data_IF_107229429073
#
_entry.id   IF_107229429073
#
_cell.length_a   1.000
_cell.length_b   1.000
_cell.length_c   1.000
_cell.angle_alpha   90.00
_cell.angle_beta   90.00
_cell.angle_gamma   90.00
#
_symmetry.space_group_name_H-M   'P 1'
#
loop_
_entity.id
_entity.type
_entity.pdbx_description
1 polymer ?
#
# COMPACT_ATOMS: atom_id res chain seq x y z
N UNK A 1 -12.67 20.61 -19.81
CA UNK A 1 -11.37 20.97 -19.54
C UNK A 1 -10.83 20.77 -18.18
N UNK A 2 -11.94 20.09 -17.14
CA UNK A 2 -11.21 20.24 -15.58
C UNK A 2 -10.82 19.06 -15.99
N UNK A 3 -11.19 17.55 -15.99
CA UNK A 3 -10.86 15.88 -15.96
C UNK A 3 -9.38 16.13 -16.45
N UNK A 4 -9.22 16.36 -17.31
CA UNK A 4 -7.25 16.41 -18.14
C UNK A 4 -6.33 17.07 -17.43
N UNK A 5 -6.60 18.11 -16.57
CA UNK A 5 -5.65 18.86 -15.65
C UNK A 5 -5.34 18.08 -14.28
N UNK A 6 -6.58 17.57 -14.12
CA UNK A 6 -6.68 16.96 -12.56
C UNK A 6 -6.17 15.27 -12.91
N UNK A 7 -6.42 14.71 -13.72
CA UNK A 7 -5.48 13.87 -14.55
C UNK A 7 -3.85 13.89 -14.47
N UNK A 8 -3.55 14.82 -15.03
CA UNK A 8 -2.17 14.91 -14.73
C UNK A 8 -1.59 15.64 -13.70
N UNK A 9 -2.33 16.17 -12.90
CA UNK A 9 -1.69 16.44 -11.52
C UNK A 9 -1.32 15.55 -10.58
N UNK A 10 -2.43 14.51 -10.57
CA UNK A 10 -2.69 13.10 -10.19
C UNK A 10 -1.48 12.32 -10.43
N UNK A 11 -1.14 11.94 -11.56
CA UNK A 11 0.02 11.57 -12.21
C UNK A 11 1.46 12.17 -11.88
N UNK A 12 1.56 13.22 -11.78
CA UNK A 12 2.81 13.72 -11.60
C UNK A 12 3.06 13.57 -9.87
N UNK A 13 1.54 13.90 -9.43
CA UNK A 13 2.10 13.41 -7.79
C UNK A 13 2.60 12.43 -7.48
N UNK A 14 1.77 11.31 -8.37
CA UNK A 14 2.18 9.65 -7.97
C UNK A 14 4.07 9.59 -8.63
N UNK A 15 4.32 10.16 -9.73
CA UNK A 15 5.51 10.18 -10.37
C UNK A 15 6.30 10.65 -9.44
N UNK A 16 6.48 11.82 -8.74
CA UNK A 16 6.71 12.52 -7.02
C UNK A 16 7.12 10.99 -6.34
N UNK A 17 6.10 10.87 -5.86
CA UNK A 17 5.70 9.84 -4.96
C UNK A 17 7.29 9.23 -5.10
N UNK A 18 7.20 8.17 -6.04
CA UNK A 18 8.15 7.02 -7.16
C UNK A 18 9.33 7.45 -6.52
N UNK A 19 9.31 8.69 -7.35
CA UNK A 19 10.53 9.39 -7.33
C UNK A 19 12.01 9.35 -6.06
N UNK A 20 10.88 10.10 -5.05
CA UNK A 20 11.43 10.08 -3.41
C UNK A 20 11.77 8.93 -3.16
N UNK A 21 10.65 7.67 -3.16
CA UNK A 21 10.39 6.18 -2.35
C UNK A 21 12.11 5.80 -3.42
N UNK A 22 12.04 5.63 -4.63
CA UNK A 22 13.56 4.97 -4.64
C UNK A 22 14.03 5.87 -4.71
N UNK A 23 14.86 7.00 -4.51
CA UNK A 23 15.89 7.79 -4.01
C UNK A 23 16.50 7.25 -2.49
N UNK A 24 14.73 7.39 -1.64
CA UNK A 24 15.15 7.04 -0.49
C UNK A 24 15.82 5.19 -0.49
N UNK A 25 15.28 4.37 -0.70
CA UNK A 25 15.61 3.12 -1.11
C UNK A 25 16.90 2.96 -1.46
N UNK A 26 17.32 3.65 -2.53
CA UNK A 26 18.83 3.64 -2.58
C UNK A 26 19.80 4.22 -1.65
N UNK A 27 19.30 5.41 -0.97
CA UNK A 27 20.13 5.70 -0.28
C UNK A 27 20.15 5.15 1.10
N UNK A 28 19.22 4.04 1.52
CA UNK A 28 19.31 3.39 2.54
C UNK A 28 19.63 2.05 2.17
N UNK A 29 19.89 1.26 1.01
CA UNK A 29 20.73 0.51 0.63
C UNK A 29 22.18 0.70 0.57
N UNK A 30 22.83 1.82 0.31
CA UNK A 30 24.02 2.74 0.17
C UNK A 30 24.83 2.70 1.74
N UNK A 31 24.12 3.48 2.64
CA UNK A 31 24.66 4.16 3.50
C UNK A 31 23.56 3.78 4.67
N UNK A 32 22.67 2.83 4.91
CA UNK A 32 21.45 3.05 5.91
C UNK A 32 21.01 3.95 6.23
N UNK A 33 20.02 3.32 7.01
CA UNK A 33 18.88 4.42 7.62
C UNK A 33 19.39 5.54 8.21
N UNK A 34 20.52 5.63 9.01
CA UNK A 34 21.59 6.79 9.98
C UNK A 34 22.42 7.38 8.69
N UNK A 35 22.53 7.21 7.83
CA UNK A 35 23.68 7.30 7.15
C UNK A 35 22.71 8.68 6.53
N UNK A 36 21.54 8.80 6.23
CA UNK A 36 21.47 10.18 5.10
C UNK A 36 20.16 10.99 5.98
N UNK A 37 20.32 11.80 5.53
CA UNK A 37 19.01 13.03 6.22
C UNK A 37 18.16 13.20 5.14
N UNK A 38 17.00 14.04 5.19
CA UNK A 38 15.52 14.18 4.51
C UNK A 38 16.36 15.29 3.73
N UNK A 39 17.32 16.24 3.95
CA UNK A 39 18.22 16.98 3.00
C UNK A 39 18.59 16.47 1.89
N UNK A 40 19.44 15.24 1.91
CA UNK A 40 19.93 14.54 1.22
C UNK A 40 18.76 13.66 0.05
N UNK A 41 17.80 13.55 0.73
CA UNK A 41 16.81 13.14 0.17
C UNK A 41 16.28 13.60 -0.98
N UNK A 42 15.68 14.96 -0.14
CA UNK A 42 15.70 16.01 -1.41
C UNK A 42 16.36 16.50 -2.47
N UNK A 43 17.58 16.37 -2.23
CA UNK A 43 18.53 16.68 -3.18
C UNK A 43 18.47 15.91 -4.02
N UNK A 44 19.07 14.39 -3.46
CA UNK A 44 18.93 13.34 -4.30
C UNK A 44 17.51 12.80 -5.19
N UNK A 45 16.48 13.33 -4.76
CA UNK A 45 15.34 13.21 -5.35
C UNK A 45 14.69 14.16 -6.01
N UNK A 46 15.51 14.97 -6.45
CA UNK A 46 15.24 16.38 -7.14
C UNK A 46 13.74 17.11 -6.93
N UNK A 47 13.91 17.75 -5.29
CA UNK A 47 12.40 18.11 -4.98
C UNK A 47 13.18 18.97 -3.64
N UNK A 48 12.16 20.04 -3.30
CA UNK A 48 12.11 21.00 -2.44
C UNK A 48 12.36 20.40 -0.88
N UNK A 49 12.59 20.80 -0.07
CA UNK A 49 12.34 19.80 1.25
C UNK A 49 10.82 20.06 1.35
N UNK A 50 10.16 21.47 1.44
CA UNK A 50 9.09 21.84 1.38
C UNK A 50 7.81 20.34 0.99
N UNK A 51 8.37 20.19 -0.49
CA UNK A 51 7.40 19.00 -1.06
C UNK A 51 8.09 17.78 -1.05
N UNK A 52 9.43 16.98 -0.05
CA UNK A 52 9.46 16.33 0.46
C UNK A 52 8.19 15.48 1.71
N UNK A 53 8.47 16.58 2.54
CA UNK A 53 7.72 16.73 3.43
C UNK A 53 5.68 16.61 3.32
N UNK A 54 5.35 17.08 2.60
CA UNK A 54 4.27 17.07 1.84
C UNK A 54 4.18 15.76 1.04
N UNK A 55 4.95 14.88 1.10
CA UNK A 55 4.88 13.64 0.82
C UNK A 55 5.02 12.33 2.14
N UNK A 56 6.14 12.55 2.89
CA UNK A 56 6.55 11.83 3.39
C UNK A 56 7.36 12.49 4.79
N UNK A 57 6.51 11.78 6.31
CA UNK A 57 6.87 12.27 7.42
C UNK A 57 8.04 11.63 7.94
N UNK A 58 8.83 11.01 7.35
CA UNK A 58 9.67 10.37 7.86
C UNK A 58 10.63 9.60 6.76
N UNK A 59 12.12 9.25 6.78
CA UNK A 59 12.78 8.53 6.46
C UNK A 59 11.93 7.23 6.23
N UNK A 60 11.56 6.51 7.18
CA UNK A 60 11.21 5.24 6.74
C UNK A 60 9.50 5.04 6.10
N UNK A 61 9.22 6.08 6.27
CA UNK A 61 8.02 6.51 5.20
C UNK A 61 8.18 6.15 3.79
N UNK A 62 9.32 7.19 3.59
CA UNK A 62 9.48 7.52 2.02
C UNK A 62 10.12 5.90 1.98
N UNK A 63 10.79 5.40 2.56
CA UNK A 63 11.58 3.93 2.03
C UNK A 63 10.04 2.92 1.92
N UNK A 64 8.97 2.85 2.44
CA UNK A 64 8.23 1.98 2.39
C UNK A 64 7.73 2.54 1.29
N UNK A 65 7.41 3.82 0.74
CA UNK A 65 6.82 4.13 -0.10
C UNK A 65 5.09 4.72 0.30
N UNK A 66 4.62 5.07 -0.74
CA UNK A 66 3.42 5.71 -0.71
C UNK A 66 2.08 4.91 -0.02
N UNK A 67 1.15 5.21 0.55
CA UNK A 67 -0.16 4.59 1.54
C UNK A 67 -0.89 4.66 -0.34
N UNK A 68 -1.18 3.17 -0.28
CA UNK A 68 -2.41 2.75 -1.31
C UNK A 68 -3.66 4.12 -0.66
N UNK A 69 -3.83 4.63 -2.08
CA UNK A 69 -5.30 5.36 -2.32
C UNK A 69 -6.19 4.43 -2.92
N UNK A 70 -7.11 4.25 -2.05
CA UNK A 70 -8.61 3.85 -2.65
C UNK A 70 -9.31 5.22 -2.90
N UNK A 71 -9.86 5.33 -3.85
CA UNK A 71 -10.86 6.44 -4.25
C UNK A 71 -11.98 6.29 -3.68
N UNK A 72 -12.50 7.79 -3.35
CA UNK A 72 -13.83 8.17 -2.11
C UNK A 72 -14.70 7.44 -2.60
N UNK A 73 -15.04 6.92 -4.15
CA UNK A 73 -16.45 6.84 -4.45
C UNK A 73 -15.92 5.22 -4.64
N UNK A 74 -15.08 4.42 -4.39
CA UNK A 74 -14.80 3.07 -4.35
C UNK A 74 -15.16 2.67 -2.37
N UNK A 75 -14.83 3.32 -1.84
CA UNK A 75 -14.97 3.08 -0.36
C UNK A 75 -16.21 3.39 -0.15
N UNK A 76 -17.33 4.81 -1.00
CA UNK A 76 -18.60 5.11 -0.30
C UNK A 76 -19.24 3.85 -1.00
N UNK A 77 -19.13 3.41 -2.24
CA UNK A 77 -19.48 2.16 -2.82
C UNK A 77 -19.42 0.95 -2.11
N UNK A 78 -17.80 0.35 -1.42
CA UNK A 78 -18.23 -0.62 -0.56
C UNK A 78 -18.59 -0.35 1.14
N UNK A 79 -19.22 0.88 1.68
CA UNK A 79 -20.12 0.93 2.79
C UNK A 79 -21.41 0.92 2.13
N UNK A 80 -21.56 1.41 0.69
CA UNK A 80 -23.30 0.85 0.82
C UNK A 80 -23.46 -0.80 0.25
N UNK A 81 -22.86 -1.51 0.56
CA UNK A 81 -22.44 -2.74 0.70
C UNK A 81 -22.67 -3.72 -0.67
N UNK A 82 -21.47 -2.91 -2.08
CA UNK A 82 -21.56 -2.91 -3.44
C UNK A 82 -19.80 -2.93 -3.61
N UNK A 83 -19.46 -3.53 -4.33
CA UNK A 83 -20.36 -3.20 -5.88
C UNK A 83 -20.57 -4.76 -6.16
N UNK A 84 -20.31 -6.06 -5.27
CA UNK A 84 -20.70 -7.68 -5.09
C UNK A 84 -21.86 -7.98 -4.19
N UNK A 85 -22.15 -7.07 -3.10
CA UNK A 85 -23.26 -7.52 -2.49
C UNK A 85 -22.46 -8.62 -1.04
N UNK A 86 -20.94 -9.11 -1.09
CA UNK A 86 -20.71 -9.99 -0.01
C UNK A 86 -19.49 -9.04 0.37
N UNK A 87 -19.30 -9.19 1.80
CA UNK A 87 -18.08 -8.73 2.23
C UNK A 87 -16.84 -8.49 1.60
N UNK A 88 -16.42 -10.10 1.09
CA UNK A 88 -15.60 -10.64 1.19
C UNK A 88 -14.33 -10.15 -0.19
N UNK A 89 -15.75 -10.22 -1.03
CA UNK A 89 -15.79 -10.04 -2.76
C UNK A 89 -15.24 -8.10 -3.02
N UNK A 90 -16.19 -7.45 -1.96
CA UNK A 90 -16.19 -5.83 -2.28
C UNK A 90 -14.88 -5.50 -1.59
N UNK A 91 -14.21 -6.42 -0.57
CA UNK A 91 -13.27 -6.17 0.46
C UNK A 91 -12.06 -6.39 -0.51
N UNK A 92 -12.38 -7.29 -1.57
CA UNK A 92 -11.43 -7.85 -2.27
C UNK A 92 -11.08 -6.56 -3.75
N UNK A 93 -12.28 -6.24 -3.86
CA UNK A 93 -12.66 -4.93 -5.33
C UNK A 93 -11.95 -3.70 -4.72
N UNK A 94 -11.75 -3.65 -3.45
CA UNK A 94 -11.11 -2.31 -2.97
C UNK A 94 -9.31 -2.81 -2.67
N UNK A 95 -8.86 -4.02 -2.82
CA UNK A 95 -7.85 -4.05 -2.19
C UNK A 95 -7.10 -4.43 -3.82
N UNK A 96 -7.86 -4.66 -5.33
CA UNK A 96 -7.45 -4.47 -6.18
C UNK A 96 -7.39 -3.24 -6.69
N UNK A 97 -8.17 -2.36 -6.25
CA UNK A 97 -8.21 -0.81 -6.21
C UNK A 97 -7.11 -0.09 -5.68
N UNK A 98 -6.62 -0.46 -4.46
CA UNK A 98 -5.24 0.07 -3.52
C UNK A 98 -4.13 -0.70 -4.55
N UNK A 99 -3.98 -1.91 -4.67
CA UNK A 99 -2.78 -2.49 -5.52
C UNK A 99 -2.70 -1.83 -7.03
N UNK A 100 -3.62 -1.25 -7.28
CA UNK A 100 -3.62 -1.13 -9.47
C UNK A 100 -2.95 0.27 -8.70
N UNK A 101 -3.18 1.32 -7.91
CA UNK A 101 -2.86 2.54 -7.79
C UNK A 101 -1.26 2.52 -7.88
N UNK A 102 -0.58 1.42 -7.09
CA UNK A 102 0.70 1.93 -6.24
C UNK A 102 2.16 1.79 -7.48
N UNK A 103 1.32 1.28 -9.01
CA UNK A 103 2.44 1.69 -9.64
C UNK A 103 3.86 1.41 -9.65
N UNK A 104 3.89 0.08 -9.12
CA UNK A 104 4.69 -1.19 -7.99
C UNK A 104 5.93 -1.55 -9.65
N UNK A 105 7.14 -0.80 -9.69
CA UNK A 105 8.25 -1.50 -10.26
C UNK A 105 8.67 -2.65 -10.00
N UNK A 106 8.90 -3.84 -10.21
CA UNK A 106 9.63 -4.92 -9.44
C UNK A 106 11.20 -4.92 -8.58
N UNK A 107 11.87 -4.00 -9.51
CA UNK A 107 13.32 -3.97 -8.82
C UNK A 107 13.22 -2.81 -6.98
N UNK A 108 12.14 -2.03 -7.21
CA UNK A 108 11.66 -1.24 -6.03
C UNK A 108 10.98 -1.82 -5.31
N UNK A 109 10.64 -3.19 -5.19
CA UNK A 109 9.52 -4.08 -4.37
C UNK A 109 10.42 -4.75 -3.86
N UNK A 110 11.59 -5.64 -4.98
CA UNK A 110 12.84 -6.69 -4.64
C UNK A 110 13.87 -5.53 -3.17
N UNK A 111 13.98 -4.46 -3.45
CA UNK A 111 14.91 -3.20 -2.72
C UNK A 111 14.18 -3.05 -1.72
N UNK A 112 12.38 -2.41 -1.40
CA UNK A 112 12.31 -2.66 -0.23
C UNK A 112 12.27 -4.04 0.96
N UNK A 113 12.00 -5.22 0.05
CA UNK A 113 11.98 -6.86 0.56
C UNK A 113 13.34 -6.37 1.24
N UNK A 114 14.30 -6.57 0.40
CA UNK A 114 15.68 -7.18 1.20
C UNK A 114 15.82 -5.35 2.23
N UNK A 115 15.78 -4.07 2.21
CA UNK A 115 15.29 -3.65 3.44
C UNK A 115 14.68 -3.84 4.26
N UNK A 116 13.68 -4.07 4.59
CA UNK A 116 12.69 -4.59 5.56
C UNK A 116 13.58 -5.39 6.54
N UNK A 117 14.18 -6.76 5.37
CA UNK A 117 14.69 -7.94 6.38
C UNK A 117 16.06 -7.43 6.92
N UNK A 118 16.66 -6.16 6.54
CA UNK A 118 18.30 -5.82 6.98
C UNK A 118 18.01 -4.53 8.16
N UNK A 119 16.61 -3.94 7.93
CA UNK A 119 16.60 -3.23 9.11
C UNK A 119 15.54 -2.89 10.08
N UNK A 120 15.48 -3.53 11.21
CA UNK A 120 15.00 -3.81 12.26
C UNK A 120 13.67 -2.51 12.59
N UNK A 121 14.16 -1.11 12.23
CA UNK A 121 13.22 -0.33 11.84
C UNK A 121 11.84 -0.19 11.25
N UNK A 122 12.52 -0.39 10.26
CA UNK A 122 11.57 -0.44 8.91
C UNK A 122 10.72 -1.49 8.86
N UNK A 123 10.61 -2.55 9.36
CA UNK A 123 9.99 -3.67 9.89
C UNK A 123 8.91 -3.80 11.04
N UNK A 124 9.69 -2.60 11.76
CA UNK A 124 8.24 -2.06 12.69
C UNK A 124 7.45 -0.99 12.46
N UNK A 125 8.05 0.10 11.41
CA UNK A 125 7.62 0.62 10.89
C UNK A 125 6.20 0.41 10.00
N UNK A 126 6.91 -0.49 9.18
CA UNK A 126 5.91 -1.50 7.92
C UNK A 126 4.59 -2.37 9.15
N UNK A 127 5.11 -2.82 10.02
CA UNK A 127 4.12 -3.58 11.36
C UNK A 127 3.19 -2.24 11.57
N UNK A 128 3.35 -1.47 12.53
CA UNK A 128 2.62 -0.40 12.59
C UNK A 128 1.44 0.14 11.55
N UNK A 129 1.93 0.38 10.06
CA UNK A 129 1.52 1.24 9.20
C UNK A 129 0.02 0.00 8.60
N UNK A 130 0.48 -1.71 8.94
CA UNK A 130 -0.54 -2.37 8.33
C UNK A 130 -1.58 -2.74 9.49
N UNK A 131 -0.58 -2.27 11.22
CA UNK A 131 -2.16 -1.90 12.20
C UNK A 131 -3.02 -0.65 12.16
N UNK A 132 -2.20 0.30 11.41
CA UNK A 132 -3.43 1.59 11.38
C UNK A 132 -3.97 1.41 10.29
N UNK A 133 -3.78 0.54 8.89
CA UNK A 133 -4.88 0.43 8.32
C UNK A 133 -5.54 -0.53 8.66
N UNK A 134 -5.37 -1.40 9.09
CA UNK A 134 -6.38 -3.00 10.05
C UNK A 134 -7.64 -1.95 10.54
N UNK A 135 -7.06 -1.04 11.74
CA UNK A 135 -8.16 0.11 12.23
C UNK A 135 -8.89 0.42 11.38
N UNK A 136 -8.47 1.41 10.95
CA UNK A 136 -8.89 2.38 9.53
C UNK A 136 -10.29 1.76 8.87
N UNK A 137 -10.29 0.61 8.22
CA UNK A 137 -10.92 -0.53 7.47
C UNK A 137 -11.49 -1.53 8.61
N UNK A 138 -11.28 -1.71 9.78
CA UNK A 138 -12.23 -2.42 10.53
C UNK A 138 -13.42 -1.33 10.97
N UNK A 139 -13.70 -0.18 11.37
CA UNK A 139 -13.95 0.89 11.79
C UNK A 139 -15.52 1.09 10.03
N UNK A 140 -14.79 0.88 8.91
CA UNK A 140 -15.41 0.69 7.91
C UNK A 140 -16.25 -0.55 7.85
N UNK A 141 -16.03 -1.82 7.87
CA UNK A 141 -16.88 -2.93 8.00
C UNK A 141 -17.40 -2.85 8.56
N UNK A 142 -17.16 -2.42 9.85
CA UNK A 142 -18.52 -2.19 10.94
C UNK A 142 -19.57 -1.12 10.60
N UNK A 143 -19.44 0.00 9.58
CA UNK A 143 -19.92 0.85 9.19
C UNK A 143 -21.09 -0.09 8.38
N UNK A 144 -20.79 -0.61 7.18
CA UNK A 144 -20.74 -1.33 6.02
C UNK A 144 -22.30 -2.54 6.81
N UNK A 145 -21.37 -3.35 8.02
CA UNK A 145 -22.39 -4.57 8.09
C UNK A 145 -22.97 -4.39 9.26
N UNK A 146 -22.92 -3.09 10.31
CA UNK A 146 -24.18 -2.76 11.21
C UNK A 146 -23.63 -2.96 12.41
N UNK A 147 -24.00 -2.63 13.70
CA UNK A 147 -24.10 -2.60 14.82
C UNK A 147 -23.71 -4.51 15.25
N UNK A 148 -24.28 -5.50 14.75
CA UNK A 148 -24.27 -6.92 14.92
C UNK A 148 -23.08 -7.36 14.59
N UNK A 149 -22.54 -7.19 13.69
CA UNK A 149 -21.20 -7.71 13.24
C UNK A 149 -20.25 -7.36 14.41
N UNK A 150 -19.62 -9.12 14.43
CA UNK A 150 -18.16 -9.17 15.55
C UNK A 150 -16.87 -8.18 15.04
N UNK A 151 -16.63 -7.14 15.97
CA UNK A 151 -15.54 -6.62 15.55
C UNK A 151 -13.80 -7.53 15.38
N UNK A 152 -14.17 -8.39 16.07
CA UNK A 152 -13.03 -9.35 16.16
C UNK A 152 -12.73 -10.24 14.64
N UNK A 153 -14.32 -10.56 14.35
CA UNK A 153 -14.18 -10.89 12.72
C UNK A 153 -13.37 -10.10 11.81
N UNK A 154 -14.37 -8.92 11.78
CA UNK A 154 -13.56 -8.00 11.07
C UNK A 154 -12.27 -7.62 10.73
N UNK A 155 -11.38 -7.61 12.01
CA UNK A 155 -10.20 -7.78 12.21
C UNK A 155 -9.68 -8.89 11.56
N UNK A 156 -9.83 -9.87 11.77
CA UNK A 156 -9.65 -11.35 11.03
C UNK A 156 -9.62 -11.31 9.93
N UNK A 157 -10.70 -11.16 9.32
CA UNK A 157 -10.86 -10.62 7.77
C UNK A 157 -10.03 -9.91 7.11
N UNK A 158 -9.52 -8.79 7.30
CA UNK A 158 -8.46 -7.43 7.22
C UNK A 158 -7.46 -8.41 7.62
N UNK A 159 -6.75 -8.67 8.39
CA UNK A 159 -5.24 -9.36 8.81
C UNK A 159 -5.51 -10.30 7.43
N UNK A 160 -6.17 -11.00 7.16
CA UNK A 160 -6.54 -12.49 6.17
C UNK A 160 -5.87 -11.56 4.97
N UNK A 161 -6.31 -10.37 4.15
CA UNK A 161 -6.47 -9.85 3.33
C UNK A 161 -4.84 -9.37 2.91
N UNK A 162 -4.43 -8.52 4.44
CA UNK A 162 -3.33 -8.24 4.41
C UNK A 162 -1.86 -9.57 4.46
N UNK A 163 -2.42 -11.14 4.47
CA UNK A 163 -1.86 -11.89 4.63
C UNK A 163 -1.55 -12.37 2.84
N UNK A 164 -2.84 -12.04 2.03
CA UNK A 164 -2.87 -12.15 0.93
C UNK A 164 -2.00 -11.47 0.29
N UNK A 165 -1.67 -10.21 0.94
CA UNK A 165 -0.96 -8.86 -0.22
C UNK A 165 0.84 -9.26 0.22
N UNK A 166 0.79 -9.57 1.36
CA UNK A 166 1.91 -10.03 1.65
C UNK A 166 3.05 -11.11 0.43
N UNK A 167 1.70 -12.51 0.36
CA UNK A 167 2.20 -13.47 -0.72
C UNK A 167 2.23 -13.26 -1.54
N UNK A 168 1.20 -12.27 -2.34
CA UNK A 168 1.23 -11.87 -3.69
C UNK A 168 2.40 -11.41 -3.99
N UNK A 169 3.28 -9.99 -3.06
CA UNK A 169 4.25 -9.30 -3.55
C UNK A 169 5.50 -10.56 -3.15
N UNK A 170 5.43 -11.26 -2.81
CA UNK A 170 6.33 -12.15 -3.01
C UNK A 170 6.10 -12.78 -4.40
N UNK A 171 5.06 -13.86 -4.89
CA UNK A 171 4.83 -14.20 -6.14
C UNK A 171 5.11 -12.92 -7.35
N UNK A 172 5.26 -11.95 -7.03
CA UNK A 172 4.78 -10.75 -7.75
C UNK A 172 6.43 -10.41 -7.59
N UNK A 173 7.43 -10.35 -7.34
CA UNK A 173 8.73 -10.42 -7.49
C UNK A 173 9.39 -11.67 -7.94
N UNK A 174 8.76 -12.85 -8.05
CA UNK A 174 9.76 -13.96 -8.55
C UNK A 174 9.08 -14.49 -9.81
N UNK A 175 7.89 -13.61 -10.51
CA UNK A 175 7.58 -14.21 -11.65
C UNK A 175 7.09 -13.12 -12.86
N UNK A 176 6.20 -13.25 -13.91
CA UNK A 176 5.85 -11.91 -14.53
C UNK A 176 4.61 -11.55 -14.60
N UNK A 177 3.35 -11.91 -13.45
CA UNK A 177 2.46 -11.32 -13.16
C UNK A 177 2.01 -10.03 -12.48
N UNK A 178 1.46 -9.20 -12.58
CA UNK A 178 1.38 -8.07 -12.19
C UNK A 178 1.08 -8.14 -10.69
N UNK A 179 0.83 -7.48 -9.80
CA UNK A 179 0.52 -7.04 -8.31
C UNK A 179 -0.77 -7.86 -8.17
N UNK A 180 -1.88 -7.04 -8.86
CA UNK A 180 -3.31 -7.54 -8.90
C UNK A 180 -3.31 -8.93 -9.58
N UNK A 181 -2.97 -9.38 -10.55
CA UNK A 181 -2.75 -10.80 -10.65
C UNK A 181 -2.26 -12.24 -9.79
N UNK A 182 -1.53 -11.43 -8.73
CA UNK A 182 -0.90 -12.19 -8.09
C UNK A 182 -1.41 -12.71 -6.75
N UNK A 183 -2.36 -10.92 -6.56
CA UNK A 183 -2.93 -11.26 -5.19
C UNK A 183 -4.60 -11.78 -5.61
N UNK A 184 -4.88 -11.77 -6.71
CA UNK A 184 -6.01 -12.64 -7.35
C UNK A 184 -5.95 -14.27 -7.20
N UNK A 185 -4.51 -14.32 -7.86
CA UNK A 185 -4.26 -15.83 -7.26
C UNK A 185 -3.87 -16.27 -5.81
N UNK A 186 -3.38 -15.78 -4.98
CA UNK A 186 -3.75 -15.46 -3.47
C UNK A 186 -4.76 -16.35 -3.27
N UNK A 187 -5.96 -14.97 -3.08
CA UNK A 187 -7.24 -15.21 -3.26
C UNK A 187 -7.93 -16.28 -3.64
N UNK A 188 -7.95 -16.69 -5.05
CA UNK A 188 -8.41 -17.79 -5.09
C UNK A 188 -8.06 -19.66 -4.41
N UNK A 189 -6.71 -19.12 -4.07
CA UNK A 189 -5.63 -20.17 -3.50
C UNK A 189 -6.52 -20.19 -2.33
N UNK A 190 -6.76 -19.13 -0.76
CA UNK A 190 -7.43 -18.67 -0.29
C UNK A 190 -8.70 -19.12 0.05
N UNK A 191 -9.37 -19.17 -1.20
CA UNK A 191 -11.15 -19.88 -0.82
C UNK A 191 -10.84 -21.44 -1.42
N UNK A 192 -9.86 -22.13 -2.33
CA UNK A 192 -9.49 -23.28 -2.65
C UNK A 192 -9.23 -24.12 -0.67
N UNK A 193 -8.09 -23.26 0.17
CA UNK A 193 -8.00 -23.67 1.20
C UNK A 193 -9.47 -23.87 2.36
N UNK A 194 -10.40 -23.00 2.27
CA UNK A 194 -10.94 -22.42 3.55
C UNK A 194 -12.76 -23.09 2.99
N UNK A 195 -12.95 -23.67 1.76
CA UNK A 195 -14.12 -24.09 0.99
C UNK A 195 -14.86 -22.65 1.14
#
# INVERSE_FOLDING_TARGET
MSESAISLREQKKVATAHRITHAAQVLAEQHGLDGFTMEDLAEAADVSRRTLFNYFASKTDAVLGPEPEVPERDVAAFRAGGPHGTLIDDLAELARTALSTKQLDRPTVERARRLLVSEPRLLAAAHHRFETITADFTDLVLEREGAGFDPARARLLLRLVLALFDVALDAFTAGDRTLVEAFDDQLAAARELLG
#
